data_IF_297159333749
#
_entry.id   IF_297159333749
#
_cell.length_a   1.000
_cell.length_b   1.000
_cell.length_c   1.000
_cell.angle_alpha   90.00
_cell.angle_beta   90.00
_cell.angle_gamma   90.00
#
_symmetry.space_group_name_H-M   'P 1'
#
loop_
_entity.id
_entity.type
_entity.pdbx_description
1 polymer ?
#
# COMPACT_ATOMS: atom_id res chain seq x y z
N UNK A 1 1.53 3.58 18.11
CA UNK A 1 2.01 2.81 16.64
C UNK A 1 0.35 2.61 16.27
N UNK A 2 0.74 2.03 14.58
CA UNK A 2 -0.44 1.61 14.12
C UNK A 2 -0.27 0.14 13.43
N UNK A 3 -0.55 -0.97 13.51
CA UNK A 3 -0.78 -2.20 13.27
C UNK A 3 -1.24 -2.33 11.67
N UNK A 4 -1.37 -3.05 10.73
CA UNK A 4 -2.38 -2.94 9.52
C UNK A 4 -1.91 -4.84 9.25
N UNK A 5 -3.36 -5.13 9.28
CA UNK A 5 -3.17 -6.44 9.07
C UNK A 5 -3.64 -6.97 7.34
N UNK A 6 -2.98 -7.30 6.76
CA UNK A 6 -3.31 -7.64 5.08
C UNK A 6 -3.11 -9.29 5.48
N UNK A 7 -2.69 -9.25 3.66
CA UNK A 7 -2.45 -10.96 3.69
C UNK A 7 -3.61 -11.67 2.72
N UNK A 8 -3.95 -12.90 3.21
CA UNK A 8 -5.51 -13.52 2.29
C UNK A 8 -6.59 -12.45 2.74
N UNK A 9 -7.22 -12.61 3.70
CA UNK A 9 -8.47 -12.45 3.96
C UNK A 9 -8.08 -12.49 5.96
N UNK A 10 -7.66 -10.92 6.69
CA UNK A 10 -7.33 -10.54 7.60
C UNK A 10 -8.59 -11.16 8.83
N UNK A 11 -9.57 -10.98 8.11
CA UNK A 11 -11.09 -11.34 8.91
C UNK A 11 -11.16 -12.60 9.35
N UNK A 12 -10.71 -13.47 8.19
CA UNK A 12 -10.79 -15.09 9.19
C UNK A 12 -9.92 -15.20 10.51
N UNK A 13 -9.48 -14.74 10.85
CA UNK A 13 -8.80 -14.04 12.59
C UNK A 13 -9.41 -12.91 13.35
N UNK A 14 -11.04 -12.63 12.82
CA UNK A 14 -11.36 -11.64 13.41
C UNK A 14 -11.22 -11.83 15.12
N UNK A 15 -11.48 -12.53 15.79
CA UNK A 15 -11.63 -12.87 17.28
C UNK A 15 -9.60 -12.67 17.56
N UNK A 16 -9.08 -12.68 16.77
CA UNK A 16 -7.69 -12.49 17.35
C UNK A 16 -7.30 -11.15 17.09
N UNK A 17 -7.93 -10.37 16.33
CA UNK A 17 -8.46 -9.10 16.02
C UNK A 17 -8.59 -8.12 17.19
N UNK A 18 -9.78 -8.31 17.68
CA UNK A 18 -10.55 -8.09 18.24
C UNK A 18 -9.69 -8.36 19.98
N UNK A 19 -9.45 -9.37 20.40
CA UNK A 19 -8.56 -9.67 21.29
C UNK A 19 -6.77 -8.62 21.49
N UNK A 20 -6.73 -8.25 19.96
CA UNK A 20 -5.40 -7.76 20.46
C UNK A 20 -5.60 -6.43 20.37
N UNK A 21 -6.87 -5.86 20.12
CA UNK A 21 -7.64 -4.35 19.64
C UNK A 21 -7.52 -4.35 21.54
N UNK A 22 -7.90 -4.83 21.99
CA UNK A 22 -8.64 -4.85 23.71
C UNK A 22 -7.26 -4.53 24.45
N UNK A 23 -6.24 -5.64 24.25
CA UNK A 23 -5.19 -5.68 24.94
C UNK A 23 -4.20 -4.61 24.60
N UNK A 24 -3.98 -4.07 23.67
CA UNK A 24 -3.43 -2.36 23.16
C UNK A 24 -4.32 -1.62 22.97
N UNK A 25 -4.80 -0.63 23.90
CA UNK A 25 -5.99 -0.09 23.76
C UNK A 25 -5.18 1.49 23.20
N UNK A 26 -3.97 1.38 23.22
CA UNK A 26 -3.40 2.60 23.14
C UNK A 26 -2.54 2.48 21.74
N UNK A 27 -2.89 1.29 21.14
CA UNK A 27 -2.33 1.21 19.69
C UNK A 27 -3.48 1.37 18.82
N UNK A 28 -3.49 2.07 17.04
CA UNK A 28 -4.42 1.80 16.17
C UNK A 28 -4.41 0.40 15.50
N UNK A 29 -5.32 -0.03 14.91
CA UNK A 29 -5.64 -1.47 14.26
C UNK A 29 -6.28 -1.38 13.20
N UNK A 30 -6.00 -1.46 12.14
CA UNK A 30 -6.36 -1.42 10.31
C UNK A 30 -6.35 -2.47 9.65
N UNK A 31 -7.22 -3.02 8.71
CA UNK A 31 -6.85 -4.17 7.83
C UNK A 31 -7.65 -3.96 6.66
N UNK A 32 -6.70 -4.77 5.05
CA UNK A 32 -7.57 -4.54 3.89
C UNK A 32 -8.32 -5.88 4.24
N UNK A 33 -8.97 -5.43 4.05
CA UNK A 33 -10.31 -6.45 3.23
C UNK A 33 -11.16 -6.83 2.39
N UNK A 34 -11.56 -8.03 1.94
CA UNK A 34 -12.82 -8.35 0.88
C UNK A 34 -14.19 -8.03 1.26
N UNK A 35 -14.35 -7.50 2.86
CA UNK A 35 -15.46 -7.34 3.50
C UNK A 35 -16.37 -8.38 3.54
N UNK A 36 -16.36 -9.62 2.90
CA UNK A 36 -17.07 -10.99 3.45
C UNK A 36 -17.22 -11.58 4.49
N UNK A 37 -16.75 -11.05 5.36
CA UNK A 37 -16.73 -12.09 6.90
C UNK A 37 -17.30 -10.71 7.50
N UNK A 38 -17.74 -9.46 7.17
CA UNK A 38 -18.07 -8.41 7.76
C UNK A 38 -19.79 -8.51 8.40
N UNK A 39 -20.28 -9.02 9.36
CA UNK A 39 -21.32 -9.63 9.91
C UNK A 39 -21.60 -8.18 11.24
N UNK A 40 -23.27 -8.13 11.90
CA UNK A 40 -23.48 -6.90 12.36
C UNK A 40 -22.89 -7.40 13.44
N UNK A 41 -22.32 -8.92 14.07
CA UNK A 41 -22.04 -8.71 15.54
C UNK A 41 -20.46 -8.16 15.63
N UNK A 42 -19.98 -8.60 14.15
CA UNK A 42 -18.36 -7.71 14.16
C UNK A 42 -18.36 -6.59 13.94
N UNK A 43 -19.71 -5.80 13.63
CA UNK A 43 -19.07 -4.22 13.62
C UNK A 43 -19.60 -3.85 15.18
N UNK A 44 -20.32 -4.48 15.87
CA UNK A 44 -20.66 -4.31 17.25
C UNK A 44 -19.45 -4.05 17.87
N UNK A 45 -18.37 -5.69 17.64
CA UNK A 45 -16.93 -5.48 18.26
C UNK A 45 -15.86 -4.26 17.74
N UNK A 46 -16.35 -3.97 16.90
CA UNK A 46 -15.11 -2.75 16.57
C UNK A 46 -15.48 -1.88 16.95
N UNK A 47 -17.00 -1.63 17.02
CA UNK A 47 -17.36 -0.23 17.45
C UNK A 47 -17.28 -0.23 19.46
N UNK A 48 -16.93 -1.56 20.03
CA UNK A 48 -17.09 -1.68 21.46
C UNK A 48 -15.25 -1.30 21.36
N UNK A 49 -14.29 -2.19 20.83
CA UNK A 49 -13.08 -1.67 20.96
C UNK A 49 -12.35 0.02 20.41
N UNK A 50 -13.56 0.20 19.51
CA UNK A 50 -13.22 1.79 19.15
C UNK A 50 -11.83 2.28 19.01
N UNK A 51 -10.94 1.40 18.46
CA UNK A 51 -9.26 1.41 17.87
C UNK A 51 -9.06 0.26 16.87
N UNK A 52 -10.41 -0.07 16.17
CA UNK A 52 -9.98 -0.95 14.55
C UNK A 52 -10.53 -0.26 13.25
N UNK A 53 -9.95 -0.16 12.34
CA UNK A 53 -10.98 0.47 11.31
C UNK A 53 -10.72 -0.50 10.16
N UNK A 54 -11.30 -0.50 8.80
CA UNK A 54 -11.54 -0.87 7.65
C UNK A 54 -10.99 -0.37 6.40
N UNK A 55 -10.45 -0.85 5.65
CA UNK A 55 -10.46 -0.34 4.57
C UNK A 55 -10.82 -1.97 3.35
N UNK A 56 -12.24 -1.18 2.76
CA UNK A 56 -12.80 -2.54 1.52
C UNK A 56 -11.66 -2.26 0.36
N UNK A 57 -11.39 -3.58 0.56
CA UNK A 57 -10.91 -3.95 -1.04
C UNK A 57 -11.37 -3.75 -2.16
N UNK A 58 -11.66 -2.76 -3.18
CA UNK A 58 -12.67 -2.85 -4.16
C UNK A 58 -11.82 -2.38 -5.13
N UNK A 59 -11.89 -2.75 -6.62
CA UNK A 59 -11.28 -2.74 -8.04
C UNK A 59 -12.26 -2.08 -9.36
N UNK A 60 -13.05 -1.10 -8.90
CA UNK A 60 -14.15 -0.55 -9.25
C UNK A 60 -15.22 -1.26 -9.33
N UNK A 61 -16.33 -0.84 -10.61
CA UNK A 61 -17.61 -1.30 -10.44
C UNK A 61 -17.34 -3.08 -10.13
N UNK A 62 -18.57 -3.59 -10.63
CA UNK A 62 -19.41 -5.27 -10.52
C UNK A 62 -18.40 -5.95 -10.90
N UNK A 63 -18.17 -5.82 -12.88
CA UNK A 63 -16.80 -5.97 -13.29
C UNK A 63 -15.68 -6.19 -13.13
N UNK A 64 -15.55 -5.41 -12.62
CA UNK A 64 -13.73 -5.34 -12.50
C UNK A 64 -13.47 -6.02 -10.80
N UNK A 65 -13.87 -5.52 -10.07
CA UNK A 65 -13.80 -6.05 -9.02
C UNK A 65 -14.58 -7.31 -9.21
N UNK A 66 -15.29 -8.60 -9.12
CA UNK A 66 -15.76 -9.71 -9.40
C UNK A 66 -14.87 -10.50 -10.63
N UNK A 67 -14.04 -9.91 -10.90
CA UNK A 67 -13.09 -10.60 -12.53
C UNK A 67 -12.07 -10.78 -11.31
N UNK A 68 -11.41 -9.60 -10.43
CA UNK A 68 -10.43 -10.11 -9.29
C UNK A 68 -10.74 -10.66 -8.55
N UNK A 69 -11.64 -10.61 -8.03
CA UNK A 69 -11.83 -11.26 -6.34
C UNK A 69 -13.04 -12.38 -6.25
N UNK A 70 -13.69 -12.77 -7.80
CA UNK A 70 -14.81 -13.39 -8.02
C UNK A 70 -15.84 -12.92 -7.90
N UNK A 71 -16.99 -13.28 -8.59
CA UNK A 71 -18.88 -13.59 -8.89
C UNK A 71 -19.23 -13.34 -7.46
N UNK A 72 -20.03 -12.03 -7.37
CA UNK A 72 -20.66 -11.79 -5.95
C UNK A 72 -19.93 -10.92 -4.96
N UNK A 73 -19.09 -10.84 -5.10
CA UNK A 73 -17.52 -10.00 -4.00
C UNK A 73 -18.02 -8.50 -4.22
N UNK A 74 -18.18 -8.05 -4.90
CA UNK A 74 -18.84 -6.35 -5.52
C UNK A 74 -19.99 -6.18 -4.71
N UNK A 75 -21.08 -7.01 -4.70
CA UNK A 75 -22.31 -6.89 -3.53
C UNK A 75 -21.87 -7.06 -2.42
N UNK A 76 -21.32 -7.64 -1.94
CA UNK A 76 -20.38 -8.17 -0.46
C UNK A 76 -20.16 -7.12 0.53
N UNK A 77 -19.12 -6.39 -0.86
CA UNK A 77 -18.30 -4.95 -0.20
C UNK A 77 -19.26 -4.36 0.05
N UNK A 78 -20.28 -3.69 -0.72
CA UNK A 78 -21.17 -2.74 -0.94
C UNK A 78 -21.65 -2.97 0.29
N UNK A 79 -22.84 -4.42 0.42
CA UNK A 79 -23.69 -4.58 1.73
C UNK A 79 -22.38 -4.51 3.46
N UNK A 80 -21.13 -5.04 3.34
CA UNK A 80 -20.24 -4.21 4.30
C UNK A 80 -20.08 -3.12 4.82
N UNK A 81 -19.93 -2.21 3.58
CA UNK A 81 -19.72 -0.48 3.98
C UNK A 81 -20.91 -0.39 4.62
N UNK A 82 -22.32 -0.13 3.85
CA UNK A 82 -23.19 0.16 4.32
C UNK A 82 -23.97 -0.21 5.62
N UNK A 83 -23.54 -1.42 6.53
CA UNK A 83 -23.44 -2.28 7.54
C UNK A 83 -22.62 -1.08 8.84
N UNK A 84 -21.02 -0.89 8.02
CA UNK A 84 -20.34 -0.14 8.91
C UNK A 84 -21.07 1.61 9.07
N UNK A 85 -21.79 2.27 7.86
CA UNK A 85 -22.04 3.59 7.65
C UNK A 85 -23.37 3.30 8.52
N UNK A 86 -23.95 2.63 8.75
CA UNK A 86 -25.33 2.14 9.53
C UNK A 86 -24.87 2.29 11.11
N UNK A 87 -23.70 2.41 11.64
CA UNK A 87 -23.19 1.69 13.15
C UNK A 87 -22.19 3.50 13.04
N UNK A 88 -22.24 4.23 12.34
CA UNK A 88 -21.38 5.36 12.69
C UNK A 88 -20.02 5.06 13.00
N UNK A 89 -19.17 4.18 12.14
CA UNK A 89 -17.86 3.60 11.91
C UNK A 89 -17.55 4.22 10.96
N UNK A 90 -16.38 4.33 11.07
CA UNK A 90 -15.33 4.91 10.11
C UNK A 90 -14.77 4.07 9.21
N UNK A 91 -15.25 3.80 8.12
CA UNK A 91 -14.27 2.77 6.92
C UNK A 91 -13.78 3.80 6.12
N UNK A 92 -12.70 3.27 4.97
CA UNK A 92 -12.30 3.49 4.07
C UNK A 92 -12.49 2.59 2.57
N UNK A 93 -11.83 2.53 1.30
CA UNK A 93 -11.11 1.55 1.16
C UNK A 93 -9.85 1.33 0.32
N UNK A 94 -9.63 0.36 -0.25
CA UNK A 94 -8.33 0.10 -1.57
C UNK A 94 -8.37 0.03 -2.51
N UNK A 95 -8.03 0.18 -3.39
CA UNK A 95 -7.99 0.02 -4.67
C UNK A 95 -6.50 0.25 -5.53
N UNK A 96 -6.48 -1.40 -5.80
CA UNK A 96 -5.25 -2.08 -6.87
C UNK A 96 -5.51 -1.26 -7.93
N UNK A 97 -4.60 -0.29 -8.73
CA UNK A 97 -4.88 0.10 -10.19
C UNK A 97 -3.76 -0.02 -11.00
N UNK A 98 -4.09 -0.82 -12.30
CA UNK A 98 -3.87 -1.27 -13.03
C UNK A 98 -3.99 -1.10 -14.81
N UNK A 99 -3.40 -1.68 -15.14
CA UNK A 99 -3.61 -1.04 -16.91
C UNK A 99 -5.14 -1.08 -16.98
N UNK A 100 -5.89 -2.13 -16.86
CA UNK A 100 -6.94 -2.54 -17.16
C UNK A 100 -7.92 -1.32 -16.45
N UNK A 101 -7.96 -1.12 -15.01
CA UNK A 101 -8.66 -0.27 -14.50
C UNK A 101 -8.48 0.85 -14.01
N UNK A 102 -8.03 1.34 -14.29
CA UNK A 102 -7.25 2.50 -13.55
C UNK A 102 -7.77 4.10 -13.83
N UNK A 103 -8.78 3.78 -15.28
CA UNK A 103 -9.61 4.74 -15.84
C UNK A 103 -10.76 5.15 -15.23
N UNK A 104 -11.41 3.66 -14.70
CA UNK A 104 -12.18 3.57 -13.49
C UNK A 104 -12.06 4.04 -12.11
N UNK A 105 -11.35 3.71 -11.80
CA UNK A 105 -11.24 3.39 -10.31
C UNK A 105 -10.64 4.59 -9.60
N UNK A 106 -9.42 5.60 -10.52
CA UNK A 106 -9.01 7.08 -10.49
C UNK A 106 -10.34 7.88 -10.61
N UNK A 107 -11.72 7.31 -11.40
CA UNK A 107 -12.51 8.57 -12.21
C UNK A 107 -13.42 9.38 -10.93
N UNK A 108 -13.67 10.76 -11.05
CA UNK A 108 -14.24 11.14 -10.13
C UNK A 108 -15.50 10.92 -10.05
N UNK A 109 -15.65 10.34 -10.78
CA UNK A 109 -17.19 9.51 -10.54
C UNK A 109 -17.64 7.76 -9.39
N UNK A 110 -16.28 7.62 -10.22
CA UNK A 110 -16.39 6.31 -9.18
C UNK A 110 -15.80 6.53 -7.68
N UNK A 111 -15.08 7.59 -7.31
CA UNK A 111 -14.67 8.30 -6.03
C UNK A 111 -15.95 8.73 -5.29
N UNK A 112 -16.76 9.55 -6.29
CA UNK A 112 -17.80 10.23 -5.88
C UNK A 112 -18.75 8.88 -5.34
N UNK A 113 -18.90 7.90 -6.02
CA UNK A 113 -19.93 6.93 -5.36
C UNK A 113 -19.50 6.17 -4.30
N UNK A 114 -17.79 6.33 -4.15
CA UNK A 114 -17.51 5.68 -2.68
C UNK A 114 -17.94 6.55 -1.95
N UNK A 115 -17.58 7.99 -2.07
CA UNK A 115 -17.45 8.43 -0.81
C UNK A 115 -19.71 8.96 -0.26
N UNK A 116 -20.45 8.92 -1.45
CA UNK A 116 -21.47 8.77 -0.82
C UNK A 116 -22.13 7.68 -0.39
N UNK A 117 -21.42 6.47 -0.17
CA UNK A 117 -21.45 4.97 0.38
C UNK A 117 -20.92 5.20 1.61
N UNK A 118 -19.79 6.37 2.12
CA UNK A 118 -19.39 6.53 2.99
C UNK A 118 -18.22 6.25 3.55
N UNK A 119 -17.45 6.43 2.28
CA UNK A 119 -15.65 6.15 2.58
C UNK A 119 -15.20 7.62 2.91
N UNK A 120 -14.50 7.38 4.66
CA UNK A 120 -13.96 8.69 4.20
C UNK A 120 -12.30 9.03 4.15
N UNK A 121 -11.64 7.84 3.67
CA UNK A 121 -10.49 7.90 3.02
C UNK A 121 -10.14 6.41 2.07
N UNK A 122 -9.52 6.62 1.11
CA UNK A 122 -8.86 5.70 -0.11
C UNK A 122 -7.29 5.29 0.69
N UNK A 123 -6.60 4.19 0.04
CA UNK A 123 -5.75 3.82 -0.23
C UNK A 123 -5.22 3.31 -1.89
N UNK A 124 -4.76 3.81 -2.83
CA UNK A 124 -4.86 3.40 -3.92
C UNK A 124 -3.09 2.67 -4.20
N UNK A 125 -3.08 1.53 -4.63
CA UNK A 125 -2.17 1.06 -4.87
C UNK A 125 -1.67 0.83 -5.86
N UNK A 126 -0.46 1.01 -7.07
CA UNK A 126 -0.42 0.63 -8.20
C UNK A 126 -0.05 -0.93 -8.05
N UNK A 127 -0.25 -2.06 -9.04
CA UNK A 127 -0.28 -3.05 -8.96
C UNK A 127 1.60 -3.18 -9.46
N UNK A 128 1.86 -4.49 -8.43
CA UNK A 128 2.75 -4.52 -8.30
C UNK A 128 3.37 -6.03 -8.67
N UNK A 129 4.04 -5.83 -9.71
CA UNK A 129 4.32 -7.52 -10.39
C UNK A 129 5.25 -8.84 -9.56
N UNK A 130 4.86 -9.02 -8.14
CA UNK A 130 5.13 -10.04 -7.17
C UNK A 130 4.04 -10.91 -6.76
N UNK A 131 4.94 -12.21 -6.33
CA UNK A 131 4.49 -13.49 -6.34
C UNK A 131 4.21 -14.07 -7.72
N UNK A 132 3.40 -15.56 -7.41
CA UNK A 132 3.73 -16.66 -7.93
C UNK A 132 3.30 -16.32 -9.56
N UNK A 133 1.83 -15.60 -9.62
CA UNK A 133 1.02 -15.42 -10.82
C UNK A 133 1.23 -13.67 -11.57
N UNK A 134 2.54 -13.51 -10.77
CA UNK A 134 2.22 -11.93 -11.62
C UNK A 134 2.65 -11.88 -12.50
N UNK A 135 1.59 -11.13 -13.26
CA UNK A 135 1.46 -10.58 -15.12
C UNK A 135 1.87 -9.18 -15.05
N UNK A 136 3.18 -8.44 -15.58
CA UNK A 136 3.90 -8.10 -15.96
C UNK A 136 3.03 -6.68 -16.15
N UNK A 137 2.02 -7.54 -17.70
CA UNK A 137 1.42 -6.49 -18.32
C UNK A 137 0.16 -5.91 -17.95
N UNK A 138 -0.48 -5.91 -16.55
CA UNK A 138 -1.23 -5.27 -15.64
C UNK A 138 -0.36 -4.15 -14.94
N UNK A 139 0.85 -3.55 -15.13
CA UNK A 139 1.76 -2.41 -14.46
C UNK A 139 1.02 -1.34 -15.18
N UNK A 140 0.69 -0.26 -14.54
CA UNK A 140 -0.21 0.65 -15.44
C UNK A 140 1.07 1.27 -16.13
N UNK A 141 1.01 1.67 -17.33
CA UNK A 141 1.73 2.53 -18.13
C UNK A 141 2.32 3.91 -17.47
N UNK A 142 2.99 4.72 -18.29
CA UNK A 142 3.44 5.82 -17.56
C UNK A 142 2.42 7.06 -17.56
N UNK A 143 1.71 6.75 -19.07
CA UNK A 143 0.71 7.74 -18.96
C UNK A 143 -0.64 7.62 -18.07
N UNK A 144 -0.88 6.71 -17.97
CA UNK A 144 -1.86 5.89 -17.26
C UNK A 144 -1.65 6.04 -15.62
N UNK A 145 -0.28 6.11 -15.45
CA UNK A 145 0.24 6.51 -13.80
C UNK A 145 0.42 7.90 -13.49
N UNK A 146 0.72 8.74 -14.80
CA UNK A 146 0.06 10.03 -14.29
C UNK A 146 -0.94 10.96 -14.43
N UNK A 147 -1.92 10.06 -15.38
CA UNK A 147 -3.69 10.37 -14.89
C UNK A 147 -3.72 10.15 -13.40
N UNK A 148 -3.42 8.69 -12.99
CA UNK A 148 -3.52 8.65 -11.45
C UNK A 148 -3.39 9.46 -10.65
N UNK A 149 -1.56 10.08 -10.47
CA UNK A 149 -1.31 11.05 -9.73
C UNK A 149 -2.22 12.26 -10.26
N UNK A 150 -2.75 12.77 -11.14
CA UNK A 150 -3.27 14.07 -11.42
C UNK A 150 -4.87 14.02 -10.82
N UNK A 151 -5.91 13.01 -11.02
CA UNK A 151 -7.21 12.41 -10.63
C UNK A 151 -7.16 12.40 -8.96
N UNK A 152 -6.30 11.65 -8.55
CA UNK A 152 -6.14 11.60 -7.46
C UNK A 152 -5.83 13.02 -6.19
N UNK A 153 -4.81 13.68 -6.81
CA UNK A 153 -4.80 14.55 -6.33
C UNK A 153 -6.23 16.11 -6.45
N UNK A 154 -6.48 15.55 -7.75
CA UNK A 154 -7.63 16.64 -7.97
C UNK A 154 -8.67 15.95 -6.77
N UNK A 155 -9.36 15.12 -6.81
CA UNK A 155 -10.10 14.05 -5.66
C UNK A 155 -9.84 14.75 -3.94
N UNK A 156 -8.52 14.77 -4.26
CA UNK A 156 -8.48 15.53 -2.87
C UNK A 156 -8.37 16.81 -2.22
N UNK A 157 -8.99 17.44 -3.29
CA UNK A 157 -9.28 19.30 -3.14
C UNK A 157 -10.63 19.30 -3.63
N UNK A 158 -11.31 18.21 -4.16
CA UNK A 158 -13.20 18.45 -4.10
C UNK A 158 -13.71 17.59 -3.74
N UNK A 159 -13.41 16.63 -3.15
CA UNK A 159 -13.74 15.56 -2.10
C UNK A 159 -13.69 15.63 -0.83
N UNK A 160 -14.36 15.25 0.25
CA UNK A 160 -14.52 15.17 1.34
C UNK A 160 -13.97 13.71 1.67
N UNK A 161 -12.64 13.21 1.10
CA UNK A 161 -11.79 11.87 1.12
C UNK A 161 -10.45 12.16 1.57
N UNK A 162 -9.98 11.55 2.72
CA UNK A 162 -8.56 11.63 2.96
C UNK A 162 -8.11 10.54 1.40
N UNK A 163 -7.69 10.78 0.79
CA UNK A 163 -6.57 9.38 -0.13
C UNK A 163 -5.45 9.83 -0.26
N UNK A 164 -4.76 8.70 -0.46
CA UNK A 164 -3.25 8.25 0.26
C UNK A 164 -3.35 7.25 -1.53
N UNK A 165 -2.21 8.06 -2.12
CA UNK A 165 -1.77 7.38 -3.49
C UNK A 165 -0.22 6.96 -3.36
N UNK A 166 -0.14 5.78 -2.90
CA UNK A 166 1.13 5.07 -2.20
C UNK A 166 2.09 5.10 -2.67
N UNK A 167 2.38 5.01 -4.27
CA UNK A 167 3.35 5.40 -5.17
C UNK A 167 3.50 6.73 -5.29
N UNK A 168 2.75 7.54 -5.45
CA UNK A 168 2.80 9.01 -5.99
C UNK A 168 2.79 9.96 -5.13
N UNK A 169 2.80 9.83 -3.93
CA UNK A 169 2.65 10.38 -2.68
C UNK A 169 4.48 10.53 -2.26
N UNK A 170 5.36 10.17 -2.78
CA UNK A 170 7.02 10.28 -2.30
C UNK A 170 7.17 11.89 -2.37
N UNK A 171 6.54 12.79 -2.82
CA UNK A 171 6.75 14.28 -2.62
C UNK A 171 6.86 14.62 -1.10
N UNK A 172 5.73 13.91 -0.94
CA UNK A 172 4.69 14.36 0.61
C UNK A 172 5.48 13.71 1.50
N UNK A 173 6.37 12.29 1.89
CA UNK A 173 6.92 11.59 2.62
C UNK A 173 8.31 11.71 2.57
N UNK A 174 9.13 12.33 1.46
CA UNK A 174 10.10 12.47 0.65
C UNK A 174 10.82 11.28 0.63
N UNK A 175 9.80 10.96 -0.74
CA UNK A 175 10.81 9.21 -0.87
C UNK A 175 10.02 7.72 -0.55
N UNK A 176 10.52 6.69 -0.39
CA UNK A 176 10.04 5.61 0.07
C UNK A 176 10.21 5.57 1.45
N UNK A 177 8.60 5.34 2.09
CA UNK A 177 7.98 4.75 3.88
C UNK A 177 8.86 3.69 3.67
N UNK A 178 9.08 3.17 3.35
CA UNK A 178 9.65 1.59 3.67
C UNK A 178 10.65 0.91 4.31
N UNK A 179 11.22 0.10 4.57
CA UNK A 179 12.49 -0.39 5.02
C UNK A 179 12.92 0.65 6.56
N UNK A 180 11.99 0.28 7.15
CA UNK A 180 11.82 0.72 8.75
C UNK A 180 12.09 2.23 8.78
N UNK A 181 11.94 2.93 7.78
CA UNK A 181 11.84 4.16 8.12
C UNK A 181 10.45 4.71 8.70
N UNK A 182 9.01 4.41 7.99
CA UNK A 182 7.78 4.79 8.62
C UNK A 182 7.16 3.21 8.49
N UNK A 183 7.77 2.45 8.19
CA UNK A 183 6.85 0.90 8.18
C UNK A 183 7.47 -0.17 7.41
N UNK A 184 7.49 -1.39 7.87
CA UNK A 184 7.80 -2.39 7.85
C UNK A 184 6.80 -3.31 7.52
N UNK A 185 6.93 -4.65 7.17
CA UNK A 185 6.30 -5.87 6.64
C UNK A 185 6.72 -6.87 7.70
N UNK A 186 5.79 -7.68 8.12
CA UNK A 186 5.93 -9.31 8.58
C UNK A 186 5.18 -9.97 7.84
N UNK A 187 5.77 -10.79 7.42
CA UNK A 187 4.61 -12.22 6.60
C UNK A 187 4.46 -13.04 7.49
N UNK A 188 3.60 -13.61 6.73
CA UNK A 188 2.73 -15.04 7.63
C UNK A 188 3.91 -16.15 8.16
N UNK A 189 5.65 -16.29 7.67
CA UNK A 189 6.05 -17.09 8.28
C UNK A 189 6.78 -16.00 9.63
N UNK A 190 6.57 -15.14 9.66
CA UNK A 190 7.53 -14.62 10.33
C UNK A 190 8.82 -13.66 9.50
N UNK A 191 9.31 -13.59 8.69
CA UNK A 191 10.37 -12.88 8.11
C UNK A 191 9.95 -11.25 7.98
N UNK A 192 11.13 -10.36 8.40
CA UNK A 192 10.69 -9.16 8.53
C UNK A 192 11.40 -8.66 6.96
N UNK A 193 10.15 -8.00 6.34
CA UNK A 193 10.71 -7.74 5.13
C UNK A 193 10.69 -5.83 5.04
N UNK A 194 11.23 -5.30 4.37
CA UNK A 194 11.50 -3.78 4.07
C UNK A 194 9.50 -3.59 3.74
N UNK A 195 9.41 -3.93 3.10
CA UNK A 195 7.83 -3.47 2.34
C UNK A 195 6.97 -4.78 2.09
N UNK A 196 6.10 -4.99 2.12
CA UNK A 196 4.69 -5.74 1.99
C UNK A 196 4.45 -6.41 0.01
N UNK A 197 6.10 -5.67 -0.77
CA UNK A 197 6.14 -6.01 -1.88
C UNK A 197 7.35 -5.79 -2.33
N UNK A 198 8.05 -6.49 -1.02
CA UNK A 198 9.72 -6.58 -1.49
C UNK A 198 9.84 -7.81 -0.67
N UNK A 199 9.47 -9.38 -1.41
CA UNK A 199 9.68 -10.09 -0.63
C UNK A 199 11.00 -10.96 -0.41
N UNK A 200 12.17 -9.84 0.24
CA UNK A 200 13.46 -10.88 0.67
C UNK A 200 13.96 -10.20 2.37
N UNK A 201 14.08 -11.33 2.59
CA UNK A 201 14.94 -10.78 4.33
C UNK A 201 16.08 -11.29 4.44
N UNK A 202 16.28 -10.80 5.70
CA UNK A 202 17.73 -11.85 6.40
C UNK A 202 16.80 -12.18 7.89
N UNK A 203 15.84 -11.81 8.06
CA UNK A 203 15.70 -12.05 9.63
C UNK A 203 14.39 -12.55 10.38
N UNK A 204 14.18 -13.14 11.02
CA UNK A 204 12.53 -13.66 11.47
C UNK A 204 12.51 -13.28 12.87
N UNK A 205 11.30 -12.63 12.77
CA UNK A 205 11.12 -12.31 14.40
C UNK A 205 10.52 -13.18 15.49
N UNK A 206 10.31 -14.21 15.21
CA UNK A 206 11.36 -15.34 16.16
C UNK A 206 11.97 -15.35 16.63
N UNK A 207 13.30 -15.16 15.57
CA UNK A 207 14.29 -15.48 16.21
C UNK A 207 15.24 -13.92 17.01
N UNK A 208 14.53 -13.22 16.38
CA UNK A 208 15.17 -11.62 16.90
C UNK A 208 14.02 -10.87 17.37
N UNK A 209 14.38 -9.61 17.88
CA UNK A 209 13.58 -7.96 18.64
C UNK A 209 13.18 -7.87 16.95
N UNK A 210 12.12 -6.74 17.25
CA UNK A 210 12.17 -5.70 16.19
C UNK A 210 13.34 -4.67 15.73
N UNK A 211 14.21 -4.20 16.81
CA UNK A 211 15.18 -3.36 17.04
C UNK A 211 16.54 -4.22 16.26
N UNK A 212 16.55 -5.41 16.66
CA UNK A 212 17.61 -6.31 15.82
C UNK A 212 17.31 -6.42 14.65
N UNK A 213 16.27 -6.53 14.64
CA UNK A 213 15.40 -6.92 12.31
C UNK A 213 15.52 -5.60 11.98
N UNK A 214 15.25 -4.57 12.73
CA UNK A 214 15.59 -3.03 11.76
C UNK A 214 16.74 -2.64 11.33
N UNK A 215 18.06 -3.47 11.93
CA UNK A 215 19.28 -3.17 11.45
C UNK A 215 19.88 -4.44 11.14
N UNK A 216 18.94 -5.60 10.77
CA UNK A 216 19.63 -6.37 9.68
C UNK A 216 19.81 -5.92 8.40
N UNK A 217 21.21 -6.39 7.27
CA UNK A 217 21.70 -6.02 6.45
C UNK A 217 20.67 -5.69 5.29
N UNK A 218 19.46 -6.20 5.56
CA UNK A 218 18.68 -5.65 3.86
C UNK A 218 18.36 -4.07 4.36
N UNK A 219 18.01 -3.78 5.79
CA UNK A 219 16.92 -3.26 6.22
C UNK A 219 18.47 -1.65 6.46
N UNK A 220 19.37 -2.04 6.53
CA UNK A 220 20.82 -1.42 6.80
C UNK A 220 21.24 -0.59 5.30
N UNK A 221 20.72 -1.27 4.05
CA UNK A 221 20.63 -1.21 2.39
C UNK A 221 20.12 -0.19 2.55
N UNK A 222 18.58 -0.67 3.15
CA UNK A 222 17.17 0.69 2.79
C UNK A 222 17.47 2.01 3.54
N UNK A 223 18.34 1.51 4.91
CA UNK A 223 18.37 2.85 5.90
C UNK A 223 19.64 4.10 4.90
N UNK A 224 20.43 3.69 4.26
CA UNK A 224 21.78 3.86 3.54
C UNK A 224 21.26 4.45 2.08
N UNK A 225 20.55 4.22 1.66
CA UNK A 225 19.60 4.30 -0.23
C UNK A 225 18.82 4.97 -0.32
N UNK A 226 18.45 5.28 1.25
CA UNK A 226 17.08 6.58 1.33
C UNK A 226 17.42 8.49 1.46
N UNK A 227 17.09 9.10 0.24
CA UNK A 227 15.70 8.26 -0.92
C UNK A 227 16.47 8.03 -1.82
N UNK A 228 15.84 6.84 -2.25
CA UNK A 228 16.06 6.25 -3.81
C UNK A 228 16.74 6.94 -4.99
N UNK A 229 15.66 7.82 -4.67
CA UNK A 229 15.68 8.79 -5.89
C UNK A 229 15.62 10.44 -5.69
N UNK A 230 15.94 11.43 -6.12
CA UNK A 230 15.84 12.87 -6.05
C UNK A 230 14.70 13.28 -6.44
N UNK A 231 14.08 12.86 -7.61
CA UNK A 231 13.08 12.73 -7.52
C UNK A 231 12.08 11.86 -7.04
N UNK A 232 11.57 12.68 -5.76
CA UNK A 232 10.39 11.68 -5.00
C UNK A 232 9.41 11.36 -5.72
N UNK A 233 8.85 11.24 -7.27
CA UNK A 233 7.61 11.02 -8.07
C UNK A 233 7.89 9.62 -8.39
N UNK A 234 9.59 9.25 -8.79
CA UNK A 234 10.53 8.10 -8.42
C UNK A 234 10.55 7.16 -6.88
N UNK A 235 9.82 7.07 -5.71
CA UNK A 235 10.33 6.35 -4.77
C UNK A 235 10.43 4.93 -4.56
N UNK A 236 10.17 4.97 -5.37
CA UNK A 236 10.13 2.74 -5.18
C UNK A 236 11.61 2.41 -5.73
N UNK A 237 11.76 1.55 -4.77
CA UNK A 237 13.08 0.94 -5.53
C UNK A 237 12.93 -0.36 -6.34
N UNK A 238 11.70 -0.66 -6.36
CA UNK A 238 11.39 -1.71 -6.73
C UNK A 238 10.99 -1.23 -8.70
N UNK A 239 9.71 -0.54 -8.12
CA UNK A 239 9.31 -0.04 -9.85
C UNK A 239 9.86 0.86 -10.57
N UNK A 240 10.45 1.77 -9.39
CA UNK A 240 10.98 2.94 -9.83
C UNK A 240 12.60 2.96 -10.16
N UNK A 241 13.59 2.32 -9.35
CA UNK A 241 14.69 2.29 -9.13
C UNK A 241 15.29 0.92 -9.13
N UNK A 242 15.12 -0.18 -10.05
CA UNK A 242 14.99 -1.47 -10.05
C UNK A 242 16.44 -1.69 -9.99
N UNK A 243 17.23 -1.50 -10.48
CA UNK A 243 19.00 -1.40 -10.14
C UNK A 243 19.58 -1.52 -8.47
N UNK A 244 18.71 -0.32 -8.23
CA UNK A 244 19.15 -0.11 -6.79
C UNK A 244 18.89 -1.30 -5.74
N UNK A 245 17.09 -2.19 -6.30
CA UNK A 245 17.33 -2.95 -5.10
C UNK A 245 18.41 -4.34 -5.24
N UNK A 246 18.09 -4.24 -6.78
CA UNK A 246 19.36 -5.75 -6.89
C UNK A 246 20.16 -5.64 -5.89
N UNK A 247 21.30 -4.52 -6.17
CA UNK A 247 22.39 -3.89 -5.35
C UNK A 247 21.85 -4.60 -3.94
N UNK A 248 21.02 -3.64 -3.32
CA UNK A 248 20.85 -3.57 -1.96
C UNK A 248 20.33 -5.24 -1.41
N UNK A 249 19.80 -6.56 -2.38
CA UNK A 249 19.15 -7.59 -2.32
C UNK A 249 21.02 -8.26 -2.23
N UNK A 250 21.94 -8.09 -3.36
CA UNK A 250 22.68 -8.67 -3.03
C UNK A 250 23.92 -8.27 -2.63
N UNK A 251 23.98 -6.89 -1.85
CA UNK A 251 25.01 -6.67 -0.74
C UNK A 251 24.87 -7.12 0.46
N UNK A 252 23.19 -7.32 0.83
CA UNK A 252 22.98 -7.70 2.21
C UNK A 252 23.21 -9.13 2.10
N UNK A 253 23.26 -10.12 1.06
CA UNK A 253 22.72 -11.46 1.28
C UNK A 253 21.47 -11.92 1.50
N UNK A 254 20.42 -10.97 1.49
CA UNK A 254 19.06 -11.42 1.73
C UNK A 254 18.23 -12.56 1.17
N UNK A 255 17.37 -13.56 1.20
CA UNK A 255 17.23 -14.14 0.62
C UNK A 255 15.63 -13.90 0.34
N UNK A 256 15.10 -14.52 -1.05
CA UNK A 256 13.93 -14.83 -1.18
C UNK A 256 12.70 -15.50 -0.07
N UNK A 257 11.96 -14.48 0.33
CA UNK A 257 10.94 -14.74 1.15
C UNK A 257 9.34 -15.30 0.33
N UNK A 258 9.35 -15.41 -0.86
CA UNK A 258 8.24 -15.81 -1.74
C UNK A 258 8.23 -17.43 -0.91
N UNK A 259 6.64 -17.73 -0.70
CA UNK A 259 6.83 -19.14 -0.09
C UNK A 259 6.10 -20.05 -1.09
N UNK A 260 5.49 -19.56 -2.65
CA UNK A 260 5.24 -20.89 -3.27
C UNK A 260 6.22 -20.35 -4.55
N UNK A 261 6.97 -19.54 -5.03
CA UNK A 261 7.38 -19.42 -6.28
C UNK A 261 8.78 -18.29 -5.48
N UNK A 262 10.01 -18.97 -5.24
CA UNK A 262 10.98 -18.28 -4.80
C UNK A 262 11.54 -17.27 -6.07
N UNK A 263 11.45 -15.96 -6.07
CA UNK A 263 11.91 -15.31 -7.05
C UNK A 263 13.35 -14.63 -6.73
N UNK A 264 14.26 -14.46 -8.31
CA UNK A 264 15.15 -13.82 -7.88
C UNK A 264 15.36 -12.50 -7.88
N UNK A 265 16.11 -12.08 -7.84
CA UNK A 265 15.91 -10.37 -7.50
C UNK A 265 16.52 -9.73 -9.09
N UNK A 266 16.88 -10.71 -10.03
CA UNK A 266 17.35 -10.60 -11.62
C UNK A 266 15.74 -10.83 -12.14
N UNK A 267 14.82 -11.84 -11.42
CA UNK A 267 13.60 -12.27 -12.78
C UNK A 267 12.61 -10.60 -11.95
N UNK A 268 12.47 -10.15 -10.93
CA UNK A 268 11.89 -9.04 -10.71
C UNK A 268 12.32 -8.18 -10.94
N UNK A 269 13.71 -7.84 -11.29
CA UNK A 269 13.86 -6.38 -12.31
C UNK A 269 13.60 -6.77 -13.46
N UNK A 270 13.79 -7.79 -14.49
CA UNK A 270 13.64 -8.19 -15.75
C UNK A 270 11.67 -7.64 -15.82
N UNK A 271 11.03 -7.70 -15.06
CA UNK A 271 9.34 -7.55 -14.86
C UNK A 271 9.10 -6.33 -14.59
N UNK A 272 10.41 -5.53 -13.84
CA UNK A 272 10.28 -3.67 -13.41
C UNK A 272 10.46 -2.96 -14.31
N UNK A 273 11.99 -2.86 -14.35
CA UNK A 273 13.13 -2.09 -15.14
C UNK A 273 12.55 -1.56 -16.63
N UNK A 274 11.42 -2.08 -17.73
CA UNK A 274 11.25 -1.76 -18.74
C UNK A 274 10.09 -0.31 -18.90
N UNK A 275 9.49 -0.66 -17.33
CA UNK A 275 8.37 0.19 -16.63
C UNK A 275 8.82 1.61 -15.97
N UNK A 276 10.12 1.15 -15.29
CA UNK A 276 10.64 2.20 -14.30
C UNK A 276 11.60 3.04 -15.87
N UNK A 277 12.33 2.88 -17.08
CA UNK A 277 12.66 3.47 -17.74
C UNK A 277 11.67 4.52 -18.81
N UNK A 278 10.80 3.61 -18.78
CA UNK A 278 9.44 4.80 -19.61
C UNK A 278 8.50 6.04 -18.28
N UNK A 279 8.41 5.35 -16.69
CA UNK A 279 8.19 6.37 -16.31
C UNK A 279 9.08 7.52 -15.82
N UNK A 280 9.82 7.02 -15.96
CA UNK A 280 11.54 7.85 -15.45
C UNK A 280 11.18 10.14 -16.12
N UNK A 281 11.51 9.62 -17.43
CA UNK A 281 11.08 11.42 -18.22
C UNK A 281 9.78 11.51 -18.00
N UNK A 282 8.43 10.81 -17.89
CA UNK A 282 7.24 11.45 -17.23
C UNK A 282 7.60 11.94 -15.93
N UNK A 283 7.69 11.64 -14.84
CA UNK A 283 8.06 11.88 -13.51
C UNK A 283 8.86 12.94 -13.67
N UNK A 284 10.32 13.29 -13.93
CA UNK A 284 10.95 14.17 -14.15
C UNK A 284 10.39 15.60 -15.32
N UNK A 285 9.75 15.89 -15.58
CA UNK A 285 8.58 16.75 -16.45
C UNK A 285 7.68 17.05 -15.33
N UNK A 286 6.76 16.34 -14.90
CA UNK A 286 6.09 16.39 -13.75
C UNK A 286 6.90 17.13 -12.70
N UNK A 287 8.35 16.63 -12.01
CA UNK A 287 8.60 17.29 -11.01
C UNK A 287 9.16 18.72 -10.87
N UNK A 288 9.70 18.63 -12.56
CA UNK A 288 10.38 19.81 -12.85
C UNK A 288 9.31 21.59 -13.51
N UNK A 289 8.10 21.01 -13.56
CA UNK A 289 6.92 21.64 -13.67
C UNK A 289 6.23 21.87 -12.33
N UNK A 290 6.49 21.00 -11.35
CA UNK A 290 5.91 21.47 -10.02
C UNK A 290 6.67 22.59 -9.23
N UNK A 291 6.13 23.64 -8.93
CA UNK A 291 6.71 24.54 -7.93
C UNK A 291 7.76 24.27 -6.97
N UNK A 292 8.91 24.88 -6.88
CA UNK A 292 10.31 24.32 -6.49
C UNK A 292 10.37 24.45 -5.22
N UNK A 293 9.46 25.25 -4.84
CA UNK A 293 8.64 25.55 -3.23
C UNK A 293 7.65 24.35 -2.31
N UNK A 294 7.37 23.22 -3.38
CA UNK A 294 6.64 22.28 -2.97
C UNK A 294 7.81 21.42 -2.22
N UNK A 295 9.03 21.65 -3.24
CA UNK A 295 9.51 20.08 -2.40
C UNK A 295 10.93 20.54 -1.70
N UNK A 296 10.84 21.86 -1.32
CA UNK A 296 11.76 22.52 -0.45
C UNK A 296 11.36 22.41 1.30
N UNK A 297 9.25 22.24 0.84
CA UNK A 297 8.98 22.50 2.38
C UNK A 297 8.41 20.88 3.02
N UNK A 298 9.31 20.45 3.86
CA UNK A 298 8.75 19.54 4.77
C UNK A 298 7.64 19.69 5.41
N UNK A 299 6.96 18.92 5.13
CA UNK A 299 5.48 18.83 5.36
C UNK A 299 5.59 18.70 7.06
N UNK A 300 5.20 20.00 7.88
CA UNK A 300 4.77 20.11 9.21
C UNK A 300 5.33 18.90 9.72
N UNK A 301 4.85 17.75 9.82
CA UNK A 301 5.04 16.42 10.40
C UNK A 301 6.57 15.83 10.97
N UNK A 302 7.41 16.37 10.29
CA UNK A 302 8.63 16.14 10.49
C UNK A 302 9.53 16.89 10.43
N UNK A 303 9.71 18.14 11.71
CA UNK A 303 10.44 18.98 12.39
C UNK A 303 10.28 18.34 13.51
N UNK A 304 11.20 17.19 13.64
CA UNK A 304 11.78 15.92 14.51
C UNK A 304 12.95 17.39 15.04
N UNK A 305 12.68 18.03 16.22
CA UNK A 305 13.55 19.38 17.28
C UNK A 305 14.94 18.29 17.43
N UNK A 306 15.78 18.63 16.92
CA UNK A 306 16.78 18.54 16.99
C UNK A 306 16.96 18.60 18.92
#
# INVERSE_FOLDING_TARGET
>A
FMYIFSGGEPLVCKKDIIRLCEENPDCAFFAFTNGTLVDDAFVQEIKRVGNFALAFSIEGYEDATDMRRGDGTYQKVLAAMEKMKAAGLPFGYSACYHSKNVEEVCSKEYIDFLVNKGALFAWYFTYMPVGKDAVPELIANADQRKKAYELIRQARKEQPLFALDFWNDGEYVQGCIAGGRHYLHINANGDVEPCAFVHYSNVNIKDCCLIEALQSPLFMEYYKGQPWNENHLRPCPVLDNPEKIKQAVERSGAHSTEMLAPESVDDLIAKTKPFAEKWAPVADMIWNDTDTEKHNNPTVMYQAKK
#
